data_IF_059180152926
#
_entry.id   IF_059180152926
#
_cell.length_a   1.000
_cell.length_b   1.000
_cell.length_c   1.000
_cell.angle_alpha   90.00
_cell.angle_beta   90.00
_cell.angle_gamma   90.00
#
_symmetry.space_group_name_H-M   'P 1'
#
loop_
_entity.id
_entity.type
_entity.pdbx_description
1 polymer ?
#
# COMPACT_ATOMS: atom_id res chain seq x y z
N UNK A 1 -11.74 -6.97 0.28
CA UNK A 1 -10.13 -6.63 -0.74
C UNK A 1 -9.83 -6.21 1.33
N UNK A 2 -8.95 -6.55 1.52
CA UNK A 2 -8.27 -6.16 3.16
C UNK A 2 -6.37 -5.67 2.83
N UNK A 3 -6.55 -4.54 3.28
CA UNK A 3 -5.20 -4.31 3.28
C UNK A 3 -5.31 -2.75 3.92
N UNK A 4 -3.92 -1.67 3.46
CA UNK A 4 -3.25 -0.79 3.42
C UNK A 4 -4.36 0.48 2.44
N UNK A 5 -5.25 0.03 1.47
CA UNK A 5 -5.71 0.96 1.15
C UNK A 5 -5.89 2.28 1.49
N UNK A 6 -5.50 2.72 2.98
CA UNK A 6 -6.41 3.77 3.56
C UNK A 6 -4.59 4.60 4.21
N UNK A 7 -4.66 5.58 4.45
CA UNK A 7 -3.59 6.46 4.88
C UNK A 7 -3.04 7.27 3.71
N UNK A 8 -1.81 8.00 4.15
CA UNK A 8 -1.17 9.09 3.24
C UNK A 8 0.18 8.42 1.87
N UNK A 9 0.18 7.18 2.15
CA UNK A 9 1.44 6.34 1.38
C UNK A 9 0.54 6.23 -0.20
N UNK A 10 1.10 6.78 -1.07
CA UNK A 10 0.83 7.18 -2.28
C UNK A 10 0.86 5.63 -2.85
N UNK A 11 1.85 5.18 -2.98
CA UNK A 11 2.54 3.78 -3.42
C UNK A 11 1.17 2.30 -2.87
N UNK A 12 1.03 2.84 -1.82
CA UNK A 12 -0.48 1.82 -1.11
C UNK A 12 -1.42 1.84 -1.75
N UNK A 13 -1.90 3.19 -2.27
CA UNK A 13 -3.14 3.55 -2.70
C UNK A 13 -2.86 2.72 -4.24
N UNK A 14 -2.31 3.30 -4.99
CA UNK A 14 -2.03 2.52 -6.47
C UNK A 14 -1.72 1.31 -6.34
N UNK A 15 -1.17 0.54 -5.60
CA UNK A 15 -1.28 -1.07 -5.23
C UNK A 15 -2.71 -1.28 -5.06
N UNK A 16 -3.38 -0.59 -4.34
CA UNK A 16 -4.89 -1.25 -4.41
C UNK A 16 -6.10 -0.96 -5.32
N UNK A 17 -4.92 0.43 -5.67
CA UNK A 17 -6.54 0.51 -7.22
C UNK A 17 -5.69 -0.18 -8.38
N UNK A 18 -4.87 -0.73 -8.40
CA UNK A 18 -4.14 -1.80 -9.47
C UNK A 18 -5.07 -2.96 -9.10
N UNK A 19 -4.87 -3.71 -7.72
CA UNK A 19 -5.85 -4.80 -7.41
C UNK A 19 -7.36 -4.89 -7.68
N UNK A 20 -7.91 -4.03 -7.42
CA UNK A 20 -9.03 -3.73 -7.92
C UNK A 20 -9.64 -3.75 -9.50
N UNK A 21 -8.86 -3.12 -9.95
CA UNK A 21 -8.70 -3.13 -11.83
C UNK A 21 -8.43 -4.30 -12.37
N UNK A 22 -7.91 -4.75 -11.60
CA UNK A 22 -7.65 -6.58 -11.66
C UNK A 22 -9.05 -7.22 -11.05
N UNK A 23 -9.23 -7.29 -10.39
CA UNK A 23 -10.39 -7.89 -9.77
C UNK A 23 -11.86 -7.43 -11.15
N UNK A 24 -11.97 -6.21 -11.56
CA UNK A 24 -12.55 -5.88 -11.90
C UNK A 24 -12.85 -6.45 -13.05
N UNK A 25 -11.66 -6.62 -14.50
CA UNK A 25 -11.27 -7.36 -15.63
C UNK A 25 -11.58 -8.50 -15.00
N UNK A 26 -11.37 -9.46 -14.26
CA UNK A 26 -11.87 -10.94 -14.16
C UNK A 26 -13.38 -10.35 -13.73
N UNK A 27 -14.63 -9.94 -13.54
CA UNK A 27 -15.29 -9.53 -13.70
C UNK A 27 -16.20 -9.92 -12.11
N UNK A 28 -15.17 -9.61 -10.82
CA UNK A 28 -15.70 -9.56 -9.63
C UNK A 28 -16.07 -8.49 -9.17
N UNK A 29 -17.05 -8.19 -8.07
CA UNK A 29 -17.50 -7.26 -7.81
C UNK A 29 -16.50 -7.03 -6.21
N UNK A 30 -16.43 -6.35 -5.46
CA UNK A 30 -15.53 -6.09 -4.57
C UNK A 30 -15.77 -4.95 -3.68
N UNK A 31 -15.29 -5.50 -2.67
CA UNK A 31 -15.46 -3.76 -1.38
C UNK A 31 -14.27 -3.97 -0.41
N UNK A 32 -13.71 -2.89 -0.29
CA UNK A 32 -12.73 -2.76 0.57
C UNK A 32 -13.01 -2.32 2.24
N UNK A 33 -12.41 -3.45 3.02
CA UNK A 33 -12.65 -3.45 4.39
C UNK A 33 -12.29 -2.44 4.93
N UNK A 34 -13.15 -1.80 5.91
CA UNK A 34 -12.81 -0.33 6.22
C UNK A 34 -11.45 -1.10 7.70
N UNK A 35 -10.56 0.22 7.63
CA UNK A 35 -9.50 -0.36 8.88
C UNK A 35 -10.03 -0.43 9.77
N UNK A 36 -10.37 -1.40 11.29
CA UNK A 36 -11.25 -2.05 12.51
C UNK A 36 -10.57 -1.11 13.39
N UNK A 37 -9.57 -0.36 13.43
CA UNK A 37 -8.65 0.56 14.33
C UNK A 37 -8.94 1.95 14.21
N UNK A 38 -9.55 2.24 12.92
CA UNK A 38 -9.91 3.39 12.94
C UNK A 38 -11.14 4.14 13.01
N UNK A 39 -11.25 5.08 13.43
CA UNK A 39 -12.42 5.95 14.14
C UNK A 39 -12.94 6.42 13.09
N UNK A 40 -14.52 6.51 13.36
CA UNK A 40 -15.25 6.89 11.90
C UNK A 40 -14.31 8.78 11.96
N UNK A 41 -13.96 8.35 10.73
CA UNK A 41 -12.91 9.65 9.96
C UNK A 41 -13.50 11.32 9.88
N UNK A 42 -13.07 11.55 10.25
CA UNK A 42 -14.02 13.26 10.96
C UNK A 42 -13.80 13.78 9.35
N UNK A 43 -14.85 14.12 8.41
CA UNK A 43 -14.87 14.33 7.06
C UNK A 43 -14.06 15.73 6.85
N UNK A 44 -13.73 16.34 7.61
CA UNK A 44 -12.23 17.40 7.17
C UNK A 44 -11.31 16.81 7.20
N UNK A 45 -10.75 16.09 8.18
CA UNK A 45 -9.60 15.26 7.79
C UNK A 45 -9.87 14.65 6.51
N UNK A 46 -10.49 13.83 5.96
CA UNK A 46 -10.85 13.58 4.81
C UNK A 46 -10.05 14.18 3.53
N UNK A 47 -11.04 15.53 3.48
CA UNK A 47 -10.75 16.32 2.43
C UNK A 47 -9.53 16.89 2.39
N UNK A 48 -8.41 16.91 3.74
CA UNK A 48 -7.11 17.46 3.63
C UNK A 48 -5.83 16.49 3.21
N UNK A 49 -6.71 15.30 3.17
CA UNK A 49 -5.34 14.44 2.68
C UNK A 49 -6.23 13.72 0.86
N UNK A 50 -5.37 14.08 0.21
CA UNK A 50 -5.31 13.18 -1.20
C UNK A 50 -5.53 11.90 -1.46
N UNK A 51 -4.73 10.97 -1.11
CA UNK A 51 -5.16 9.91 -0.58
C UNK A 51 -6.03 9.73 -0.31
N UNK A 52 -6.20 9.42 0.83
CA UNK A 52 -7.73 9.36 1.27
C UNK A 52 -8.65 9.79 0.67
N UNK A 53 -8.85 11.28 0.02
CA UNK A 53 -10.16 11.40 -1.30
C UNK A 53 -10.01 10.55 -1.87
N UNK A 54 -9.15 9.97 -2.90
CA UNK A 54 -8.73 9.70 -4.27
C UNK A 54 -9.68 7.97 -3.64
N UNK A 55 -9.43 7.35 -2.19
CA UNK A 55 -9.54 5.93 -1.96
C UNK A 55 -11.10 6.40 -1.57
N UNK A 56 -11.79 7.14 -1.43
CA UNK A 56 -13.63 7.49 -1.16
C UNK A 56 -14.10 7.44 -1.79
N UNK A 57 -13.41 8.57 -3.06
CA UNK A 57 -13.91 8.36 -4.59
C UNK A 57 -14.11 7.05 -5.35
N UNK A 58 -13.28 6.10 -5.07
CA UNK A 58 -13.13 5.26 -5.85
C UNK A 58 -13.80 3.62 -5.89
N UNK A 59 -13.68 3.22 -4.39
CA UNK A 59 -13.62 2.40 -3.48
C UNK A 59 -15.00 2.29 -2.66
N UNK A 60 -15.97 1.31 -3.26
CA UNK A 60 -16.88 0.40 -2.73
C UNK A 60 -16.21 0.29 -0.89
N UNK A 61 -16.40 0.20 0.12
CA UNK A 61 -16.70 0.10 1.34
C UNK A 61 -17.00 -0.48 2.25
N UNK A 62 -16.63 -1.48 2.93
CA UNK A 62 -17.88 -2.28 4.06
C UNK A 62 -18.30 -1.10 4.93
N UNK A 63 -19.02 -1.36 6.16
CA UNK A 63 -19.25 -0.60 7.26
C UNK A 63 -17.69 -0.82 7.85
N UNK A 64 -18.01 0.35 9.28
CA UNK A 64 -16.29 0.03 9.83
C UNK A 64 -17.43 -0.88 11.06
N UNK A 65 -16.41 -2.16 11.20
CA UNK A 65 -16.62 -2.88 11.72
C UNK A 65 -15.64 -3.27 13.00
N UNK A 66 -15.38 -3.14 14.36
CA UNK A 66 -14.09 -3.38 15.37
C UNK A 66 -14.06 -4.87 15.15
N UNK A 67 -12.53 -5.19 14.89
CA UNK A 67 -11.52 -6.32 14.84
C UNK A 67 -12.53 -7.95 15.45
N UNK A 68 -13.26 -7.60 16.75
CA UNK A 68 -14.26 -8.84 17.33
C UNK A 68 -15.50 -8.93 16.25
N UNK A 69 -15.80 -7.79 15.58
CA UNK A 69 -17.12 -8.15 14.65
C UNK A 69 -16.96 -8.25 12.92
N UNK A 70 -15.62 -8.21 12.61
CA UNK A 70 -15.17 -8.87 11.34
C UNK A 70 -16.03 -9.72 10.56
N UNK A 71 -15.84 -11.12 11.89
CA UNK A 71 -16.74 -12.15 10.92
C UNK A 71 -18.21 -11.53 10.54
N UNK A 72 -18.79 -10.39 10.66
CA UNK A 72 -19.82 -10.71 10.08
C UNK A 72 -20.07 -10.31 8.46
N UNK A 73 -19.09 -9.86 8.29
CA UNK A 73 -18.45 -9.45 6.72
C UNK A 73 -19.20 -10.92 6.00
N UNK A 74 -18.48 -12.29 6.34
CA UNK A 74 -18.91 -14.03 5.95
C UNK A 74 -20.24 -13.62 5.40
N UNK A 75 -21.48 -12.80 5.86
CA UNK A 75 -22.82 -12.94 5.29
C UNK A 75 -22.76 -12.22 3.84
N UNK A 76 -22.38 -11.61 3.50
CA UNK A 76 -22.12 -10.50 2.51
C UNK A 76 -20.70 -11.07 1.64
N UNK A 77 -19.69 -11.75 1.68
CA UNK A 77 -18.83 -11.74 0.89
C UNK A 77 -18.45 -13.37 0.83
N UNK A 78 -18.28 -13.69 -0.56
CA UNK A 78 -18.07 -15.40 -0.75
C UNK A 78 -16.36 -15.59 -0.93
N UNK A 79 -15.70 -14.32 -1.01
CA UNK A 79 -14.16 -14.46 -0.95
C UNK A 79 -13.80 -13.27 -0.01
N UNK A 80 -11.97 -13.66 0.31
CA UNK A 80 -10.89 -12.62 1.23
C UNK A 80 -10.20 -12.34 0.48
N UNK A 81 -9.69 -11.59 0.03
CA UNK A 81 -8.74 -11.31 -0.34
C UNK A 81 -7.49 -10.41 0.31
N UNK A 82 -5.99 -10.62 0.75
CA UNK A 82 -5.53 -9.82 1.42
C UNK A 82 -4.55 -9.71 0.75
N UNK A 83 -4.86 -7.97 0.30
CA UNK A 83 -3.95 -7.49 -0.82
C UNK A 83 -2.08 -6.81 -0.23
N UNK A 84 -1.41 -6.85 -1.45
CA UNK A 84 -0.01 -6.53 -1.30
C UNK A 84 0.52 -5.55 -0.10
N UNK A 85 1.71 -6.10 -0.02
CA UNK A 85 2.22 -4.72 1.50
C UNK A 85 3.00 -5.75 2.34
N UNK A 86 3.20 -5.25 3.80
CA UNK A 86 4.06 -5.65 4.58
C UNK A 86 2.94 -6.26 5.46
N UNK A 87 2.20 -6.61 5.13
CA UNK A 87 0.60 -7.07 5.84
C UNK A 87 0.61 -7.95 7.07
N UNK A 88 1.71 -8.97 6.54
CA UNK A 88 2.41 -10.02 7.49
C UNK A 88 3.54 -9.77 8.61
N UNK A 89 3.79 -8.38 8.65
CA UNK A 89 5.06 -7.65 8.83
C UNK A 89 4.59 -7.81 10.98
N UNK A 90 4.80 -8.40 11.78
CA UNK A 90 4.21 -8.70 12.85
C UNK A 90 4.61 -6.86 14.13
N UNK A 91 5.50 -6.14 13.20
CA UNK A 91 5.84 -4.82 13.81
C UNK A 91 4.43 -3.77 13.67
N UNK A 92 4.07 -4.03 12.27
CA UNK A 92 2.44 -3.55 11.67
C UNK A 92 1.57 -4.12 11.72
N UNK A 93 1.14 -5.22 11.71
CA UNK A 93 0.22 -6.15 12.22
C UNK A 93 -0.03 -6.41 13.45
N UNK A 94 0.42 -6.38 14.54
CA UNK A 94 0.12 -6.64 15.97
C UNK A 94 -0.92 -6.09 16.65
N UNK A 95 -1.10 -4.47 15.95
CA UNK A 95 -2.55 -4.04 16.62
C UNK A 95 -3.32 -4.87 15.95
N UNK A 96 -3.56 -5.66 15.28
CA UNK A 96 -4.84 -6.13 14.11
C UNK A 96 -5.11 -7.37 14.65
N UNK A 97 -4.51 -7.77 15.69
CA UNK A 97 -4.29 -9.33 15.84
C UNK A 97 -4.03 -10.56 14.90
N UNK A 98 -4.92 -11.55 14.77
CA UNK A 98 -4.93 -12.07 13.58
C UNK A 98 -5.75 -12.17 12.69
N UNK A 99 -6.39 -10.78 11.86
CA UNK A 99 -7.19 -10.51 11.47
C UNK A 99 -6.62 -9.99 10.53
N UNK A 100 -5.43 -10.15 9.79
CA UNK A 100 -4.60 -10.21 8.61
C UNK A 100 -4.22 -11.61 7.85
N UNK A 101 -4.49 -12.52 9.19
CA UNK A 101 -4.24 -13.53 8.41
C UNK A 101 -5.87 -14.74 8.65
N UNK A 102 -6.62 -13.75 8.30
CA UNK A 102 -7.97 -14.25 7.79
C UNK A 102 -8.64 -14.86 9.28
N UNK A 103 -8.80 -14.93 11.08
CA UNK A 103 -8.89 -15.89 11.68
C UNK A 103 -10.38 -15.89 11.55
N UNK A 104 -10.82 -14.25 11.03
CA UNK A 104 -12.42 -14.17 11.30
C UNK A 104 -12.90 -14.74 10.09
N UNK A 105 -12.25 -14.95 9.22
CA UNK A 105 -13.53 -15.67 7.99
C UNK A 105 -13.53 -17.13 8.12
N UNK A 106 -14.65 -17.32 7.77
CA UNK A 106 -15.46 -18.80 7.63
C UNK A 106 -14.45 -20.00 6.97
N UNK A 107 -14.76 -21.33 7.07
CA UNK A 107 -13.46 -22.36 6.60
C UNK A 107 -14.42 -22.25 4.82
N UNK A 108 -16.03 -22.20 5.18
CA UNK A 108 -16.56 -22.32 3.65
C UNK A 108 -15.90 -21.14 2.71
N UNK A 109 -15.77 -19.92 3.06
CA UNK A 109 -15.33 -18.78 2.24
C UNK A 109 -13.85 -19.04 1.32
N UNK A 110 -13.49 -18.46 0.46
CA UNK A 110 -12.27 -18.33 -0.61
C UNK A 110 -11.50 -17.95 0.35
N UNK A 111 -10.11 -17.88 0.81
CA UNK A 111 -9.10 -17.09 1.29
C UNK A 111 -7.72 -16.80 0.58
N UNK A 112 -7.52 -15.82 -0.09
CA UNK A 112 -6.30 -15.40 -0.96
C UNK A 112 -5.85 -14.36 -0.38
N UNK A 113 -4.47 -14.56 -0.34
CA UNK A 113 -3.16 -13.91 -0.20
C UNK A 113 -2.32 -13.13 -1.43
N UNK A 114 -2.71 -11.62 -1.79
CA UNK A 114 -2.08 -11.76 -2.88
C UNK A 114 -0.92 -10.75 -3.10
N UNK A 115 1.03 -11.17 -2.94
CA UNK A 115 1.79 -10.36 -3.25
C UNK A 115 2.10 -9.64 -1.97
N UNK A 116 1.36 -10.36 -0.73
CA UNK A 116 1.73 -9.69 0.59
C UNK A 116 3.40 -10.19 1.11
N UNK A 117 3.81 -9.57 2.51
CA UNK A 117 5.24 -9.75 2.58
C UNK A 117 5.06 -10.08 4.03
N UNK A 118 5.93 -10.51 4.72
CA UNK A 118 6.69 -10.07 6.03
C UNK A 118 7.56 -9.22 6.10
N UNK A 119 7.72 -8.37 5.23
CA UNK A 119 8.80 -7.39 5.46
C UNK A 119 10.23 -7.25 6.39
N UNK A 120 10.52 -8.39 6.37
CA UNK A 120 11.26 -9.49 6.67
C UNK A 120 11.88 -10.50 6.67
N UNK A 121 13.28 -10.80 6.85
CA UNK A 121 14.38 -12.21 6.52
C UNK A 121 14.16 -13.43 7.70
N UNK A 122 13.16 -13.14 8.55
CA UNK A 122 12.26 -14.54 9.34
C UNK A 122 11.39 -13.75 9.87
N UNK A 123 10.44 -14.86 10.33
CA UNK A 123 9.10 -14.20 11.31
C UNK A 123 9.91 -13.26 12.88
N UNK A 124 8.68 -12.50 13.48
CA UNK A 124 9.59 -11.88 14.42
C UNK A 124 8.65 -11.59 15.04
N UNK A 125 7.40 -12.57 14.92
CA UNK A 125 6.10 -12.39 16.45
C UNK A 125 6.56 -13.27 17.43
N UNK A 126 6.36 -13.22 18.66
CA UNK A 126 6.16 -14.65 19.57
C UNK A 126 5.83 -15.80 19.28
N UNK A 127 6.22 -16.72 20.00
CA UNK A 127 5.71 -17.98 19.78
C UNK A 127 4.65 -18.70 20.04
N UNK A 128 3.55 -18.05 20.84
CA UNK A 128 2.08 -17.98 20.71
C UNK A 128 1.35 -17.44 19.77
N UNK A 129 1.84 -16.46 19.27
CA UNK A 129 1.57 -15.86 17.68
C UNK A 129 1.75 -16.48 16.35
N UNK A 130 2.95 -17.37 16.18
CA UNK A 130 3.86 -18.34 15.34
C UNK A 130 2.17 -19.48 15.24
N UNK A 131 2.11 -19.97 16.29
CA UNK A 131 1.02 -20.86 16.30
C UNK A 131 -0.27 -20.33 15.78
N UNK A 132 -0.66 -19.38 15.98
CA UNK A 132 -1.61 -18.79 15.79
C UNK A 132 -1.65 -18.35 14.06
N UNK A 133 -0.42 -18.18 13.48
CA UNK A 133 -0.21 -17.86 12.39
C UNK A 133 0.10 -19.07 11.29
N UNK A 134 0.79 -19.85 12.07
CA UNK A 134 0.68 -21.50 11.34
C UNK A 134 -0.84 -21.54 10.50
N UNK A 135 -1.39 -21.75 12.12
CA UNK A 135 -3.12 -22.53 11.71
C UNK A 135 -3.97 -21.61 10.76
N UNK A 136 -4.02 -20.36 10.83
CA UNK A 136 -4.34 -19.63 9.97
C UNK A 136 -4.09 -19.38 8.27
N UNK A 137 -2.48 -19.49 8.05
CA UNK A 137 -1.69 -19.89 7.13
C UNK A 137 -2.69 -20.79 6.42
N UNK A 138 -2.58 -22.08 6.95
CA UNK A 138 -2.92 -23.65 6.38
C UNK A 138 -4.89 -23.45 5.60
N UNK A 139 -5.33 -22.07 6.23
CA UNK A 139 -6.40 -21.73 5.60
C UNK A 139 -7.05 -21.31 4.16
N UNK A 140 -5.78 -20.47 4.06
CA UNK A 140 -5.36 -20.13 2.68
C UNK A 140 -5.65 -21.06 1.35
N UNK A 141 -6.79 -20.41 0.63
CA UNK A 141 -6.72 -21.24 -0.68
C UNK A 141 -5.48 -20.67 -1.54
N UNK A 142 -5.04 -19.93 -1.70
CA UNK A 142 -4.07 -19.48 -2.34
C UNK A 142 -3.07 -18.39 -1.81
N UNK A 143 -1.53 -18.88 -1.94
CA UNK A 143 -1.01 -17.34 -1.28
C UNK A 143 0.29 -17.60 -2.24
N UNK A 144 0.11 -16.10 -2.67
CA UNK A 144 1.63 -15.62 -3.39
C UNK A 144 2.06 -14.53 -2.54
N UNK A 145 3.23 -14.54 -2.05
CA UNK A 145 4.08 -12.86 -1.49
C UNK A 145 4.96 -12.52 -2.79
N UNK A 146 5.79 -10.89 -2.47
CA UNK A 146 6.05 -10.19 -3.51
C UNK A 146 7.19 -10.54 -3.52
N UNK A 147 8.28 -10.91 -1.95
CA UNK A 147 9.65 -10.92 -2.36
C UNK A 147 10.29 -12.71 -1.86
N UNK A 148 11.21 -12.48 -2.04
CA UNK A 148 11.92 -14.33 -1.66
C UNK A 148 11.85 -14.52 -0.12
N UNK A 149 11.93 -13.51 0.91
CA UNK A 149 12.10 -13.89 2.57
C UNK A 149 11.00 -14.20 2.62
N UNK A 150 10.16 -13.79 2.13
CA UNK A 150 8.23 -14.20 2.58
C UNK A 150 8.33 -15.31 2.02
N UNK A 151 8.62 -15.84 0.85
CA UNK A 151 8.40 -17.29 0.40
C UNK A 151 9.51 -17.85 0.89
N UNK A 152 10.34 -18.32 1.49
CA UNK A 152 11.18 -18.81 2.69
C UNK A 152 10.68 -18.84 3.83
N UNK A 153 10.05 -17.72 4.50
CA UNK A 153 9.05 -17.64 5.80
C UNK A 153 8.12 -18.99 5.30
N UNK A 154 7.35 -18.53 4.70
CA UNK A 154 6.53 -19.67 4.36
C UNK A 154 6.82 -21.10 4.43
N UNK A 155 7.61 -21.38 3.82
CA UNK A 155 8.11 -22.32 3.66
C UNK A 155 8.96 -23.39 4.67
N UNK A 156 9.98 -21.98 4.91
CA UNK A 156 10.81 -22.95 6.66
C UNK A 156 10.24 -23.11 7.53
N UNK A 157 9.12 -21.98 7.75
CA UNK A 157 8.70 -21.58 9.35
C UNK A 157 7.05 -22.52 8.97
N UNK A 158 6.46 -22.45 8.30
CA UNK A 158 5.05 -22.47 8.35
C UNK A 158 5.00 -23.92 7.13
N UNK A 159 5.59 -24.66 6.82
CA UNK A 159 5.68 -25.74 6.11
C UNK A 159 4.61 -25.10 4.31
N UNK A 160 4.35 -24.31 3.91
CA UNK A 160 3.52 -23.71 3.11
C UNK A 160 4.22 -23.41 2.00
N UNK A 161 4.19 -23.36 0.54
CA UNK A 161 4.16 -23.52 -0.72
C UNK A 161 3.66 -22.36 -0.94
N UNK A 162 4.43 -21.13 -1.13
CA UNK A 162 3.67 -19.93 -1.88
C UNK A 162 4.28 -19.40 -2.69
N UNK A 163 3.46 -19.14 -4.27
CA UNK A 163 4.41 -18.45 -5.07
C UNK A 163 4.79 -16.96 -4.70
N UNK A 164 6.09 -16.27 -5.80
CA UNK A 164 6.55 -15.30 -5.83
C UNK A 164 5.88 -14.59 -6.64
N UNK A 165 4.97 -13.88 -7.00
CA UNK A 165 4.10 -12.64 -7.47
C UNK A 165 4.68 -11.15 -7.60
N UNK A 166 5.08 -10.52 -8.60
CA UNK A 166 4.80 -9.27 -8.58
C UNK A 166 3.34 -8.99 -7.57
N UNK A 167 4.18 -7.68 -7.24
CA UNK A 167 2.62 -6.35 -6.83
C UNK A 167 1.99 -6.18 -8.33
N UNK A 168 0.53 -5.85 -7.50
CA UNK A 168 -1.10 -5.68 -8.38
C UNK A 168 -0.38 -4.59 -9.29
N UNK A 169 0.33 -3.50 -9.17
CA UNK A 169 0.84 -2.27 -10.16
C UNK A 169 1.63 -3.06 -11.52
N UNK A 170 1.92 -4.25 -11.48
CA UNK A 170 2.34 -4.51 -12.74
C UNK A 170 1.50 -5.32 -13.46
N UNK A 171 0.12 -5.70 -12.86
CA UNK A 171 -0.83 -6.79 -13.69
C UNK A 171 -1.69 -5.05 -13.88
N UNK A 172 -1.87 -4.20 -13.50
CA UNK A 172 -2.88 -3.28 -14.19
C UNK A 172 -2.48 -2.92 -15.33
N UNK A 173 -3.51 -2.63 -16.29
CA UNK A 173 -3.51 -2.32 -17.63
C UNK A 173 -2.94 -0.37 -17.57
N UNK A 174 -1.89 -0.18 -18.40
CA UNK A 174 -0.90 1.13 -18.39
C UNK A 174 -2.13 2.36 -18.95
N UNK A 175 -3.34 1.93 -19.52
CA UNK A 175 -4.47 2.64 -19.83
C UNK A 175 -5.12 2.87 -18.57
N UNK A 176 -5.44 1.99 -17.76
CA UNK A 176 -6.20 2.35 -16.54
C UNK A 176 -5.34 3.45 -15.83
N UNK A 177 -3.95 3.87 -15.57
CA UNK A 177 -3.19 4.94 -15.06
C UNK A 177 -3.27 6.22 -15.71
N UNK A 178 -3.22 5.84 -17.51
CA UNK A 178 -3.13 6.69 -17.99
C UNK A 178 -4.52 7.24 -18.24
N UNK A 179 -5.83 7.03 -17.74
CA UNK A 179 -6.97 7.47 -17.43
C UNK A 179 -6.93 8.51 -16.06
N UNK A 180 -6.03 7.76 -15.35
CA UNK A 180 -6.16 8.73 -13.90
C UNK A 180 -5.14 9.67 -14.30
N UNK A 181 -3.95 9.62 -15.18
CA UNK A 181 -3.36 10.93 -15.32
C UNK A 181 -4.29 11.79 -16.15
N UNK A 182 -4.67 11.77 -17.22
CA UNK A 182 -5.55 12.46 -17.93
C UNK A 182 -6.60 13.07 -16.84
N UNK A 183 -7.08 12.92 -15.76
CA UNK A 183 -7.90 13.54 -14.80
C UNK A 183 -7.38 14.59 -14.36
N UNK A 184 -5.93 14.84 -14.22
CA UNK A 184 -5.23 15.79 -14.16
C UNK A 184 -4.60 17.04 -14.63
N UNK A 185 -5.50 17.04 -15.94
CA UNK A 185 -5.24 17.67 -17.90
C UNK A 185 -5.06 19.13 -17.16
N UNK A 186 -4.96 19.89 -15.84
CA UNK A 186 -4.36 21.09 -15.83
C UNK A 186 -3.06 21.25 -15.06
N UNK A 187 -2.69 20.05 -14.46
CA UNK A 187 -1.79 19.82 -13.88
C UNK A 187 -0.54 19.25 -15.15
N UNK A 188 0.66 20.54 -15.03
CA UNK A 188 1.51 20.73 -16.23
C UNK A 188 3.16 20.62 -15.54
N UNK A 189 3.99 20.08 -16.12
CA UNK A 189 5.60 20.42 -15.64
C UNK A 189 6.10 20.46 -16.91
N UNK A 190 6.78 21.75 -16.93
CA UNK A 190 7.44 22.12 -18.12
C UNK A 190 9.09 21.47 -17.87
N UNK A 191 9.41 20.98 -19.03
CA UNK A 191 10.95 20.24 -19.87
C UNK A 191 10.63 19.35 -18.91
N UNK A 192 12.01 18.91 -19.18
CA UNK A 192 12.28 17.13 -18.78
C UNK A 192 12.59 17.14 -17.23
N UNK A 193 12.31 16.53 -16.62
CA UNK A 193 12.57 16.21 -14.96
C UNK A 193 12.71 15.44 -14.43
N UNK A 194 13.34 15.14 -13.59
CA UNK A 194 13.55 13.29 -12.65
C UNK A 194 12.23 13.62 -11.34
N UNK A 195 11.49 13.03 -11.42
CA UNK A 195 10.83 12.71 -9.92
C UNK A 195 11.37 12.11 -9.32
N UNK A 196 11.60 12.58 -7.72
CA UNK A 196 11.98 11.71 -6.36
C UNK A 196 10.97 12.06 -5.34
N UNK A 197 10.10 10.59 -5.21
CA UNK A 197 9.24 10.47 -3.91
C UNK A 197 10.29 10.14 -2.77
N UNK A 198 10.44 10.76 -1.86
CA UNK A 198 11.03 10.51 -0.53
C UNK A 198 10.05 10.10 0.56
N UNK A 199 10.20 9.19 1.38
CA UNK A 199 9.44 8.55 2.64
C UNK A 199 10.49 9.61 3.72
N UNK A 200 11.73 8.52 3.81
CA UNK A 200 12.57 9.43 4.49
C UNK A 200 13.99 10.01 4.37
N UNK A 201 13.87 11.73 4.26
CA UNK A 201 14.69 12.41 4.28
C UNK A 201 15.68 12.05 5.49
N UNK A 202 17.11 11.99 4.36
CA UNK A 202 17.93 12.09 5.05
C UNK A 202 19.68 12.80 4.07
N UNK A 203 20.82 13.40 4.51
CA UNK A 203 21.33 13.94 4.48
C UNK A 203 22.35 13.23 3.15
N UNK A 204 22.61 11.60 3.18
CA UNK A 204 22.81 10.97 1.80
C UNK A 204 22.12 10.64 1.13
N UNK A 205 20.62 10.75 1.19
CA UNK A 205 19.59 11.16 0.13
C UNK A 205 19.76 12.04 -0.40
N UNK A 206 19.98 13.09 0.08
CA UNK A 206 19.47 14.30 -0.39
C UNK A 206 21.05 14.96 -1.43
N UNK A 207 22.39 14.14 -0.82
CA UNK A 207 23.54 14.13 -1.42
C UNK A 207 23.40 13.50 -3.19
N UNK A 208 22.63 12.23 -2.74
CA UNK A 208 22.44 11.55 -3.91
C UNK A 208 21.65 12.10 -5.08
N UNK A 209 20.94 13.01 -4.60
CA UNK A 209 19.59 13.66 -5.49
C UNK A 209 20.19 14.86 -6.10
N UNK A 210 21.07 15.85 -5.02
CA UNK A 210 21.79 16.94 -5.45
C UNK A 210 23.11 16.21 -7.07
N UNK A 211 24.27 15.31 -6.48
CA UNK A 211 24.17 14.59 -7.70
C UNK A 211 23.95 14.47 -8.77
N UNK A 212 22.53 13.28 -8.66
CA UNK A 212 21.98 12.78 -10.04
C UNK A 212 21.20 14.59 -10.56
N UNK A 213 20.94 15.48 -10.08
CA UNK A 213 20.72 17.01 -10.96
C UNK A 213 21.81 17.59 -11.33
N UNK A 214 23.01 17.45 -10.79
CA UNK A 214 24.48 18.05 -11.54
C UNK A 214 24.92 17.12 -12.53
N UNK A 215 24.70 16.13 -12.83
CA UNK A 215 25.35 15.05 -13.55
C UNK A 215 24.16 15.03 -14.12
N UNK A 216 22.92 15.12 -14.47
CA UNK A 216 22.35 14.94 -15.70
C UNK A 216 21.52 16.51 -16.21
N UNK A 217 21.83 17.59 -15.30
CA UNK A 217 21.83 18.99 -15.96
C UNK A 217 19.98 18.81 -15.64
N UNK A 218 19.14 18.12 -15.07
CA UNK A 218 17.48 18.07 -15.16
C UNK A 218 17.39 18.52 -13.82
N UNK A 219 16.13 19.21 -14.00
CA UNK A 219 15.07 19.68 -12.94
C UNK A 219 15.11 18.48 -12.13
N UNK A 220 15.10 18.20 -10.85
CA UNK A 220 14.79 17.10 -9.94
C UNK A 220 13.71 17.64 -9.44
N UNK A 221 11.88 17.30 -9.31
CA UNK A 221 11.16 17.43 -8.33
C UNK A 221 11.04 16.60 -7.55
N UNK A 222 11.54 16.75 -5.79
CA UNK A 222 11.18 16.23 -4.85
C UNK A 222 9.99 16.21 -4.00
N UNK A 223 9.17 15.10 -4.34
CA UNK A 223 7.35 15.04 -3.49
C UNK A 223 7.88 14.20 -2.10
N UNK A 224 7.21 14.46 -0.82
CA UNK A 224 7.30 13.78 0.15
C UNK A 224 6.35 13.79 0.79
N UNK A 225 5.43 12.58 1.69
CA UNK A 225 4.46 12.58 2.10
C UNK A 225 4.09 13.65 2.97
N UNK A 226 2.45 14.16 2.75
CA UNK A 226 1.55 15.02 3.48
C UNK A 226 1.59 15.17 4.84
N UNK A 227 2.15 14.32 5.34
CA UNK A 227 2.21 14.30 7.30
C UNK A 227 3.40 15.01 7.54
N UNK A 228 4.28 15.46 6.52
CA UNK A 228 6.08 16.71 6.65
C UNK A 228 5.71 17.63 6.18
N UNK A 229 6.30 18.31 7.47
CA UNK A 229 7.01 19.55 7.26
C UNK A 229 7.74 20.10 6.42
N UNK A 230 7.02 20.53 5.44
CA UNK A 230 8.22 21.07 4.20
C UNK A 230 9.51 21.56 4.74
N UNK A 231 9.95 22.24 5.40
CA UNK A 231 11.19 22.67 5.73
C UNK A 231 12.02 21.72 6.46
N UNK A 232 11.62 21.33 7.39
CA UNK A 232 11.70 20.04 8.42
C UNK A 232 12.29 19.30 7.61
N UNK A 233 11.75 19.37 6.72
CA UNK A 233 11.93 17.64 5.00
C UNK A 233 13.53 18.50 4.65
N UNK A 234 13.49 19.60 3.99
CA UNK A 234 14.79 20.32 3.62
C UNK A 234 15.89 20.34 3.95
N UNK A 235 16.06 20.71 5.24
CA UNK A 235 16.84 20.58 6.60
C UNK A 235 17.21 19.18 6.71
N UNK A 236 16.39 18.30 6.58
CA UNK A 236 17.24 16.91 6.48
C UNK A 236 17.57 16.64 5.05
N UNK A 237 17.52 17.11 4.35
CA UNK A 237 17.73 16.61 3.10
C UNK A 237 19.39 17.12 2.56
N UNK A 238 19.37 18.96 2.76
CA UNK A 238 20.29 19.15 3.00
C UNK A 238 20.75 19.92 1.40
N UNK A 239 19.84 19.71 0.06
CA UNK A 239 20.29 19.67 -0.80
C UNK A 239 20.44 21.34 -1.12
N UNK A 240 21.54 21.78 -1.63
CA UNK A 240 22.03 23.30 -2.47
C UNK A 240 21.85 23.59 -3.39
N UNK A 241 21.29 22.33 -4.67
CA UNK A 241 21.42 22.61 -5.91
C UNK A 241 20.10 23.70 -6.50
N UNK A 242 20.12 24.51 -7.09
CA UNK A 242 18.88 25.17 -7.98
C UNK A 242 18.08 24.46 -8.60
N UNK A 243 18.61 23.69 -9.18
CA UNK A 243 17.76 22.49 -10.19
C UNK A 243 17.18 21.35 -9.00
N UNK A 244 16.82 21.98 -7.87
CA UNK A 244 16.18 20.71 -7.12
C UNK A 244 14.89 21.56 -6.33
N UNK A 245 13.61 21.61 -6.84
CA UNK A 245 12.42 21.91 -6.35
C UNK A 245 11.86 21.47 -5.49
N UNK A 246 11.03 21.52 -4.52
CA UNK A 246 10.37 21.32 -3.54
C UNK A 246 8.92 21.29 -3.52
N UNK A 247 7.97 20.38 -4.55
CA UNK A 247 6.80 20.18 -4.55
C UNK A 247 5.94 19.82 -3.14
N UNK A 248 4.65 20.83 -2.91
CA UNK A 248 3.85 20.63 -1.97
C UNK A 248 3.25 19.03 -2.87
N UNK A 249 2.74 18.44 -1.97
CA UNK A 249 2.44 16.97 -2.42
C UNK A 249 1.14 17.13 -3.30
N UNK A 250 1.23 16.28 -4.42
CA UNK A 250 0.23 16.27 -5.55
C UNK A 250 -0.54 15.49 -5.25
N UNK A 251 -1.78 15.55 -5.35
CA UNK A 251 -2.83 14.69 -5.97
C UNK A 251 -2.44 13.16 -6.68
N UNK A 252 -3.27 12.12 -6.63
CA UNK A 252 -2.87 11.08 -6.93
C UNK A 252 -2.57 10.91 -8.09
N UNK A 253 -3.20 11.31 -8.51
CA UNK A 253 -3.72 11.88 -10.48
C UNK A 253 -2.26 12.66 -10.78
N UNK A 254 -1.69 13.43 -10.32
CA UNK A 254 -0.71 14.40 -10.33
C UNK A 254 0.50 13.63 -9.75
N UNK A 255 0.60 12.79 -9.42
CA UNK A 255 1.91 12.18 -9.01
C UNK A 255 2.16 10.71 -9.79
N UNK A 256 0.94 10.15 -10.33
CA UNK A 256 1.39 9.62 -11.47
C UNK A 256 1.59 10.49 -12.74
N UNK A 257 1.76 11.56 -13.21
CA UNK A 257 2.03 12.56 -14.15
C UNK A 257 3.42 12.73 -14.44
#
# INVERSE_FOLDING_TARGET
VYGLWYGNNYGSIITYYALTRVLESLNYTYAMIRNPLGREIDIDALNRSHPLKFARDRYEVTPLLPINRLSELNNNFSAFVLGSDQMWNYNLSRPYGQSYFFDFVADDKVKIAYATSFGKDKYIGPEDEKIRTDRNLHRFDGISVRDDFSQRICKDEFGISAELLSDPVFLCPVEKYNELIAEASDFKVEGDYIFAYILDPNEKIGASIQKIAEETQKKVIVVFNESGDKESFKERLKISSELVSYELVPTVNEWLY
#
